data_IF_230671208673
#
_entry.id   IF_230671208673
#
_cell.length_a   1.000
_cell.length_b   1.000
_cell.length_c   1.000
_cell.angle_alpha   90.00
_cell.angle_beta   90.00
_cell.angle_gamma   90.00
#
_symmetry.space_group_name_H-M   'P 1'
#
loop_
_entity.id
_entity.type
_entity.pdbx_description
1 polymer ?
#
# COMPACT_ATOMS: atom_id res chain seq x y z
N UNK A 1 45.61 -37.71 20.68
CA UNK A 1 45.77 -36.28 21.29
C UNK A 1 45.15 -35.63 19.59
N UNK A 2 45.58 -35.79 18.68
CA UNK A 2 45.48 -35.05 17.15
C UNK A 2 44.28 -34.97 16.85
N UNK A 3 43.27 -36.30 17.22
CA UNK A 3 41.99 -36.12 16.83
C UNK A 3 41.03 -35.45 17.91
N UNK A 4 41.26 -35.60 18.60
CA UNK A 4 40.67 -34.64 19.93
C UNK A 4 40.72 -33.00 19.66
N UNK A 5 41.83 -33.07 19.22
CA UNK A 5 42.13 -31.24 18.78
C UNK A 5 41.44 -31.22 17.63
N UNK A 6 41.18 -31.55 16.21
CA UNK A 6 40.51 -31.84 15.36
C UNK A 6 38.55 -31.64 15.61
N UNK A 7 38.41 -32.71 16.24
CA UNK A 7 36.89 -32.42 16.54
C UNK A 7 36.87 -31.15 17.24
N UNK A 8 37.63 -30.69 17.75
CA UNK A 8 37.31 -29.11 18.83
C UNK A 8 37.38 -28.56 17.90
N UNK A 9 38.12 -28.16 16.90
CA UNK A 9 38.52 -27.54 15.52
C UNK A 9 36.43 -27.58 14.57
N UNK A 10 36.36 -28.57 14.62
CA UNK A 10 35.31 -28.67 13.79
C UNK A 10 33.67 -28.02 14.62
N UNK A 11 33.97 -28.02 15.75
CA UNK A 11 33.16 -27.47 16.51
C UNK A 11 32.67 -25.91 16.18
N UNK A 12 33.70 -25.57 16.70
CA UNK A 12 33.99 -24.22 16.80
C UNK A 12 33.84 -23.30 15.05
N UNK A 13 33.71 -24.09 14.02
CA UNK A 13 33.57 -23.94 12.72
C UNK A 13 32.55 -24.12 12.48
N UNK A 14 31.86 -25.19 12.97
CA UNK A 14 30.35 -25.44 12.73
C UNK A 14 29.23 -23.98 13.69
N UNK A 15 30.23 -23.60 14.62
CA UNK A 15 28.69 -22.66 15.62
C UNK A 15 29.07 -21.36 14.34
N UNK A 16 30.47 -20.93 13.92
CA UNK A 16 30.76 -20.05 13.19
C UNK A 16 29.97 -19.49 12.38
N UNK A 17 29.64 -20.69 11.25
CA UNK A 17 28.93 -21.12 10.30
C UNK A 17 27.46 -20.89 10.49
N UNK A 18 26.66 -21.49 11.74
CA UNK A 18 25.73 -21.36 12.11
C UNK A 18 25.14 -19.69 12.67
N UNK A 19 26.02 -18.67 13.23
CA UNK A 19 25.93 -17.67 13.28
C UNK A 19 25.95 -16.88 12.01
N UNK A 20 26.63 -16.85 11.30
CA UNK A 20 26.56 -16.63 9.60
C UNK A 20 24.82 -16.68 9.10
N UNK A 21 24.35 -17.89 8.99
CA UNK A 21 23.45 -18.22 8.56
C UNK A 21 22.32 -17.01 9.43
N UNK A 22 22.26 -17.78 10.60
CA UNK A 22 21.33 -16.46 11.19
C UNK A 22 21.32 -15.29 10.49
N UNK A 23 22.60 -14.27 11.01
CA UNK A 23 23.07 -13.31 10.64
C UNK A 23 21.82 -12.92 8.62
N UNK A 24 22.50 -13.86 8.05
CA UNK A 24 22.01 -13.77 6.81
C UNK A 24 20.52 -13.60 6.58
N UNK A 25 19.88 -14.57 7.55
CA UNK A 25 18.37 -15.11 7.27
C UNK A 25 17.62 -13.73 8.39
N UNK A 26 18.19 -13.17 9.55
CA UNK A 26 17.71 -11.97 9.64
C UNK A 26 17.66 -10.39 8.66
N UNK A 27 18.53 -10.72 8.14
CA UNK A 27 18.73 -9.52 6.97
C UNK A 27 17.81 -9.65 6.03
N UNK A 28 17.65 -10.91 5.53
CA UNK A 28 16.65 -10.93 4.48
C UNK A 28 15.10 -10.87 5.06
N UNK A 29 14.74 -11.15 5.92
CA UNK A 29 13.59 -10.80 7.02
C UNK A 29 13.53 -9.30 6.81
N UNK A 30 14.57 -8.64 7.37
CA UNK A 30 14.35 -7.02 7.33
C UNK A 30 13.90 -6.84 6.06
N UNK A 31 14.77 -7.17 5.11
CA UNK A 31 14.29 -6.40 3.64
C UNK A 31 12.84 -6.77 2.92
N UNK A 32 12.66 -8.20 3.26
CA UNK A 32 11.21 -8.80 3.12
C UNK A 32 10.43 -7.91 3.54
N UNK A 33 10.49 -7.32 4.85
CA UNK A 33 8.91 -6.32 5.84
C UNK A 33 9.28 -4.95 5.01
N UNK A 34 10.18 -4.80 4.57
CA UNK A 34 10.58 -3.19 4.41
C UNK A 34 9.68 -3.23 2.57
N UNK A 35 10.05 -4.60 1.98
CA UNK A 35 9.47 -4.47 0.87
C UNK A 35 7.74 -4.30 1.13
N UNK A 36 7.59 -5.46 1.96
CA UNK A 36 6.09 -5.37 1.91
C UNK A 36 5.75 -3.82 2.64
N UNK A 37 5.99 -3.33 3.22
CA UNK A 37 5.60 -1.66 4.21
C UNK A 37 5.61 -0.99 3.16
N UNK A 38 6.79 -1.22 1.82
CA UNK A 38 7.07 0.06 0.50
C UNK A 38 4.97 -0.32 -0.29
N UNK A 39 4.86 -1.96 -0.54
CA UNK A 39 3.93 -2.42 -0.92
C UNK A 39 2.55 -2.05 -0.60
N UNK A 40 2.46 -1.63 0.62
CA UNK A 40 1.32 -1.11 1.48
C UNK A 40 1.21 0.44 1.39
N UNK A 41 2.41 0.80 1.27
CA UNK A 41 1.75 2.06 1.66
C UNK A 41 2.02 3.10 0.39
N UNK A 42 1.54 2.78 -0.72
CA UNK A 42 1.42 2.82 -1.86
C UNK A 42 0.12 3.01 -2.03
N UNK A 43 -0.97 2.33 -1.17
CA UNK A 43 -2.49 3.31 -1.35
C UNK A 43 -2.46 4.49 -0.04
N UNK A 44 -3.49 5.18 -0.85
CA UNK A 44 -3.61 6.69 -0.33
C UNK A 44 -5.15 6.58 -0.17
N UNK A 45 -5.47 7.09 1.09
CA UNK A 45 -7.06 7.68 1.00
C UNK A 45 -7.50 8.83 1.45
N UNK A 46 -8.18 9.42 0.68
CA UNK A 46 -8.97 11.11 0.74
C UNK A 46 -10.40 11.36 0.92
N UNK A 47 -10.54 11.77 1.71
CA UNK A 47 -12.05 11.89 2.57
C UNK A 47 -12.55 13.12 1.33
N UNK A 48 -13.95 12.90 0.71
CA UNK A 48 -14.27 13.84 -0.45
C UNK A 48 -15.69 14.12 -0.40
N UNK A 49 -16.08 14.77 -0.54
CA UNK A 49 -17.61 15.41 -1.05
C UNK A 49 -18.19 14.86 -2.49
N UNK A 50 -19.61 14.29 -2.65
CA UNK A 50 -20.01 13.99 -3.62
C UNK A 50 -20.71 15.20 -3.96
N UNK A 51 -20.36 15.81 -5.58
CA UNK A 51 -21.16 17.10 -6.08
C UNK A 51 -21.91 16.45 -6.81
N UNK A 52 -21.46 15.44 -8.03
CA UNK A 52 -22.15 14.85 -8.89
C UNK A 52 -22.71 13.33 -8.87
N UNK A 53 -23.25 12.68 -9.19
CA UNK A 53 -23.71 11.35 -9.35
C UNK A 53 -23.64 11.05 -10.82
N UNK A 54 -22.96 10.21 -11.51
CA UNK A 54 -22.70 9.48 -12.97
C UNK A 54 -22.94 8.49 -12.96
N UNK A 55 -23.65 7.66 -14.21
CA UNK A 55 -23.90 6.20 -13.90
C UNK A 55 -22.72 5.18 -13.55
N UNK A 56 -21.37 6.02 -14.29
CA UNK A 56 -20.49 4.93 -14.31
C UNK A 56 -19.05 6.19 -13.72
N UNK A 57 -19.05 7.02 -12.87
CA UNK A 57 -18.30 7.84 -12.40
C UNK A 57 -19.31 8.73 -11.33
N UNK A 58 -18.20 9.56 -10.21
CA UNK A 58 -18.26 10.65 -9.22
C UNK A 58 -17.43 11.48 -9.83
N UNK A 59 -18.49 12.78 -9.62
CA UNK A 59 -17.32 14.37 -8.90
C UNK A 59 -17.31 14.18 -7.59
N UNK A 60 -16.42 14.49 -6.77
CA UNK A 60 -16.51 14.78 -5.98
C UNK A 60 -15.40 16.01 -5.32
N UNK A 61 -15.20 16.18 -4.55
CA UNK A 61 -14.74 17.61 -3.67
C UNK A 61 -14.07 17.84 -2.41
N UNK A 62 -12.92 17.85 -2.81
CA UNK A 62 -12.12 17.90 -1.25
C UNK A 62 -12.22 19.33 -0.59
N UNK A 63 -13.06 19.03 0.62
CA UNK A 63 -13.06 19.73 1.51
C UNK A 63 -12.30 21.49 1.90
N UNK A 64 -11.09 21.08 2.00
CA UNK A 64 -9.57 21.46 2.40
C UNK A 64 -9.76 22.52 0.92
N UNK A 65 -9.03 21.88 0.23
CA UNK A 65 -8.94 22.73 -0.97
C UNK A 65 -9.63 22.89 -2.38
N UNK A 66 -11.06 22.59 -1.74
CA UNK A 66 -12.12 22.67 -2.75
C UNK A 66 -11.53 21.99 -4.36
N UNK A 67 -10.86 21.25 -4.36
CA UNK A 67 -10.47 20.53 -5.71
C UNK A 67 -11.35 19.67 -6.32
N UNK A 68 -11.84 19.76 -7.29
CA UNK A 68 -13.18 18.71 -8.01
C UNK A 68 -11.90 17.69 -8.49
N UNK A 69 -12.59 16.16 -8.37
CA UNK A 69 -11.92 15.13 -8.66
C UNK A 69 -13.25 14.10 -9.23
N UNK A 70 -12.62 13.88 -10.14
CA UNK A 70 -13.38 12.29 -10.89
C UNK A 70 -12.79 11.01 -10.40
N UNK A 71 -13.69 10.39 -10.10
CA UNK A 71 -13.13 9.04 -9.51
C UNK A 71 -14.43 7.93 -10.36
N UNK A 72 -13.76 6.89 -10.91
CA UNK A 72 -14.37 6.17 -11.64
C UNK A 72 -14.82 5.23 -10.52
N UNK A 73 -16.42 4.59 -10.52
CA UNK A 73 -17.22 3.67 -9.81
C UNK A 73 -16.39 2.45 -10.03
N UNK A 74 -16.05 1.65 -8.46
CA UNK A 74 -15.38 0.24 -8.70
C UNK A 74 -16.14 -0.46 -7.90
N UNK A 75 -16.66 -1.16 -8.42
CA UNK A 75 -17.64 -2.21 -7.53
C UNK A 75 -18.68 -2.17 -6.95
N UNK A 76 -19.27 -0.74 -7.30
CA UNK A 76 -20.56 0.29 -6.52
C UNK A 76 -21.25 0.71 -7.66
N UNK A 77 -22.75 0.50 -7.51
CA UNK A 77 -23.48 1.37 -8.31
C UNK A 77 -24.03 3.27 -8.03
N UNK A 78 -24.16 3.48 -8.85
CA UNK A 78 -24.26 4.88 -8.70
C UNK A 78 -25.56 5.40 -8.03
N UNK A 79 -26.49 4.68 -7.49
CA UNK A 79 -27.60 4.41 -6.68
C UNK A 79 -26.95 4.72 -5.78
N UNK A 80 -25.71 4.18 -5.29
CA UNK A 80 -25.46 3.95 -3.88
C UNK A 80 -24.77 5.12 -3.06
N UNK A 81 -24.42 6.35 -3.87
CA UNK A 81 -24.25 7.16 -3.53
C UNK A 81 -25.16 8.44 -4.03
N UNK A 82 -25.22 9.62 -2.73
CA UNK A 82 -26.15 11.55 -3.08
C UNK A 82 -25.29 12.05 -3.00
N UNK A 83 -25.59 13.33 -3.64
CA UNK A 83 -25.10 14.29 -4.14
C UNK A 83 -25.09 15.25 -2.14
N UNK A 84 -24.09 15.50 -1.65
CA UNK A 84 -23.49 15.89 -0.60
C UNK A 84 -23.38 15.05 0.41
N UNK A 85 -23.05 13.56 0.00
CA UNK A 85 -22.63 12.47 0.97
C UNK A 85 -20.79 12.99 1.32
N UNK A 86 -20.25 12.18 1.67
CA UNK A 86 -18.87 12.12 2.45
C UNK A 86 -18.17 10.93 2.70
N UNK A 87 -17.07 10.57 1.51
CA UNK A 87 -16.77 9.28 1.29
C UNK A 87 -15.25 9.40 0.98
N UNK A 88 -14.76 7.94 1.58
CA UNK A 88 -13.25 7.50 1.69
C UNK A 88 -13.31 7.14 0.33
N UNK A 89 -12.51 7.34 -0.29
CA UNK A 89 -12.02 7.26 -1.55
C UNK A 89 -10.27 6.73 -1.51
N UNK A 90 -10.07 5.69 -1.60
CA UNK A 90 -8.77 5.07 -1.79
C UNK A 90 -8.23 4.73 -2.75
N UNK A 91 -7.10 5.01 -3.31
CA UNK A 91 -6.85 5.16 -4.75
C UNK A 91 -4.95 4.77 -4.56
N UNK A 92 -4.41 4.21 -5.72
CA UNK A 92 -2.62 3.27 -5.53
C UNK A 92 -2.29 4.26 -6.84
N UNK A 93 -3.17 4.77 -7.34
CA UNK A 93 -1.84 5.40 -9.04
C UNK A 93 -2.04 6.97 -8.79
N UNK A 94 -2.02 7.62 -9.75
CA UNK A 94 -1.56 8.54 -10.02
C UNK A 94 -2.64 10.12 -10.34
N UNK A 95 -2.61 11.01 -9.11
CA UNK A 95 -3.65 12.01 -9.85
C UNK A 95 -3.01 12.55 -11.12
N UNK A 96 -4.23 12.79 -12.07
CA UNK A 96 -4.03 12.98 -13.44
C UNK A 96 -4.26 14.77 -13.23
N UNK A 97 -3.46 15.48 -13.92
CA UNK A 97 -3.61 16.99 -14.07
C UNK A 97 -4.72 17.37 -14.76
N UNK A 98 -6.03 16.87 -14.68
CA UNK A 98 -6.71 17.41 -15.58
C UNK A 98 -8.15 17.97 -14.79
N UNK A 99 -8.96 19.00 -15.73
CA UNK A 99 -10.25 19.27 -14.95
C UNK A 99 -10.82 19.05 -15.27
N UNK A 100 -11.91 18.11 -13.84
CA UNK A 100 -11.24 17.46 -13.04
C UNK A 100 -10.38 16.70 -13.00
N UNK A 101 -9.69 16.86 -12.18
CA UNK A 101 -8.38 15.31 -11.67
C UNK A 101 -8.95 14.52 -11.58
N UNK A 102 -8.38 13.36 -12.13
CA UNK A 102 -8.64 11.97 -12.35
C UNK A 102 -7.65 11.25 -11.27
N UNK A 103 -8.24 10.53 -10.20
CA UNK A 103 -8.00 9.50 -9.52
C UNK A 103 -7.64 7.89 -10.41
N UNK A 104 -6.57 7.78 -10.32
CA UNK A 104 -5.97 7.00 -10.56
C UNK A 104 -5.84 5.70 -9.92
N UNK A 105 -6.31 3.98 -10.33
CA UNK A 105 -6.11 3.08 -9.56
C UNK A 105 -7.11 3.06 -8.17
N UNK A 106 -8.30 3.43 -8.31
CA UNK A 106 -9.10 3.68 -6.73
C UNK A 106 -9.50 1.98 -6.77
N UNK A 107 -9.22 1.84 -5.46
CA UNK A 107 -9.75 0.40 -4.88
C UNK A 107 -10.95 0.22 -4.43
N UNK A 108 -11.17 1.47 -3.27
CA UNK A 108 -12.26 1.44 -2.57
C UNK A 108 -13.08 2.49 -2.57
N UNK A 109 -14.43 2.93 -3.04
CA UNK A 109 -15.11 4.14 -2.38
C UNK A 109 -15.88 3.88 -1.19
N UNK A 110 -15.61 4.29 -0.19
CA UNK A 110 -16.65 4.40 1.18
C UNK A 110 -17.10 5.32 1.94
N UNK A 111 -18.57 4.67 1.99
CA UNK A 111 -19.20 5.90 2.88
C UNK A 111 -19.06 6.52 4.24
#
# INVERSE_FOLDING_TARGET
MLKKNNELRKGGYLKSFHKDIMKVAFFVCILFLLFFIIHTKLQKSIELQVLEVHDTYLILQDLKYSNDYRVDLVGKESTDFNVGDLVIVTYNGAVEDTAPASLGGVTEIKL
#
